data_IF_264090298830
#
_entry.id   IF_264090298830
#
_cell.length_a   1.000
_cell.length_b   1.000
_cell.length_c   1.000
_cell.angle_alpha   90.00
_cell.angle_beta   90.00
_cell.angle_gamma   90.00
#
_symmetry.space_group_name_H-M   'P 1'
#
loop_
_entity.id
_entity.type
_entity.pdbx_description
1 polymer ?
#
# COMPACT_ATOMS: atom_id res chain seq x y z
N UNK A 1 14.69 -30.52 -48.19
CA UNK A 1 14.00 -29.09 -47.48
C UNK A 1 13.17 -29.74 -47.12
N UNK A 2 12.66 -29.49 -45.80
CA UNK A 2 11.52 -29.51 -44.70
C UNK A 2 10.62 -29.00 -45.17
N UNK A 3 9.14 -28.72 -45.87
CA UNK A 3 8.21 -28.00 -46.42
C UNK A 3 7.97 -27.55 -45.21
N UNK A 4 7.84 -26.35 -45.02
CA UNK A 4 7.23 -25.29 -43.82
C UNK A 4 6.44 -24.56 -44.69
N UNK A 5 5.52 -23.64 -43.19
CA UNK A 5 4.40 -22.98 -43.50
C UNK A 5 3.47 -23.60 -44.25
N UNK A 6 2.82 -25.11 -44.00
CA UNK A 6 1.66 -26.07 -44.49
C UNK A 6 0.44 -25.56 -44.14
N UNK A 7 0.60 -24.45 -42.71
CA UNK A 7 -1.11 -24.48 -42.80
C UNK A 7 -1.61 -23.32 -42.77
N UNK A 8 -2.51 -22.93 -43.71
CA UNK A 8 -3.03 -21.46 -43.76
C UNK A 8 -4.30 -21.42 -42.54
N UNK A 9 -4.53 -19.95 -42.78
CA UNK A 9 -5.24 -19.19 -41.51
C UNK A 9 -7.01 -20.17 -41.92
N UNK A 10 -7.47 -20.20 -42.69
CA UNK A 10 -8.26 -20.63 -42.76
C UNK A 10 -8.58 -22.45 -42.18
N UNK A 11 -7.40 -22.92 -42.87
CA UNK A 11 -7.41 -24.28 -42.40
C UNK A 11 -6.87 -24.35 -40.81
N UNK A 12 -6.44 -23.34 -39.79
CA UNK A 12 -6.02 -23.10 -38.46
C UNK A 12 -7.23 -23.21 -37.50
N UNK A 13 -8.22 -21.92 -38.55
CA UNK A 13 -9.75 -21.98 -37.87
C UNK A 13 -10.48 -23.36 -38.18
N UNK A 14 -10.67 -23.79 -39.34
CA UNK A 14 -11.95 -25.10 -39.22
C UNK A 14 -11.15 -26.40 -38.87
N UNK A 15 -9.90 -26.63 -38.79
CA UNK A 15 -9.52 -27.22 -38.11
C UNK A 15 -10.32 -27.79 -36.21
N UNK A 16 -10.83 -28.85 -36.03
CA UNK A 16 -11.95 -29.46 -35.13
C UNK A 16 -11.32 -30.86 -34.51
N UNK A 17 -10.62 -31.72 -35.32
CA UNK A 17 -9.97 -33.04 -34.75
C UNK A 17 -8.96 -32.83 -33.84
N UNK A 18 -9.07 -33.86 -32.94
CA UNK A 18 -7.87 -33.48 -31.87
C UNK A 18 -6.71 -33.96 -32.56
N UNK A 19 -5.87 -33.49 -32.19
CA UNK A 19 -4.95 -33.80 -32.70
C UNK A 19 -3.69 -32.92 -32.87
N UNK A 20 -2.64 -33.60 -33.45
CA UNK A 20 -0.95 -32.55 -33.81
C UNK A 20 -1.22 -32.64 -35.35
N UNK A 21 -1.60 -30.72 -35.69
CA UNK A 21 -1.32 -30.37 -37.02
C UNK A 21 0.12 -29.93 -37.61
N UNK A 22 0.77 -30.10 -38.08
CA UNK A 22 1.82 -29.50 -38.38
C UNK A 22 1.55 -28.40 -39.73
N UNK A 23 2.56 -26.70 -39.14
CA UNK A 23 2.43 -26.15 -40.08
C UNK A 23 3.90 -26.40 -40.34
N UNK A 24 5.34 -27.42 -40.15
CA UNK A 24 6.13 -27.58 -40.57
C UNK A 24 7.43 -26.62 -40.09
N UNK A 25 8.92 -26.94 -40.28
CA UNK A 25 9.80 -26.65 -39.20
C UNK A 25 9.79 -26.37 -37.98
N UNK A 26 9.12 -27.50 -37.56
CA UNK A 26 8.95 -28.00 -35.73
C UNK A 26 7.86 -27.07 -35.38
N UNK A 27 6.83 -26.27 -35.95
CA UNK A 27 5.70 -25.98 -35.07
C UNK A 27 4.24 -26.41 -35.54
N UNK A 28 3.21 -26.70 -34.78
CA UNK A 28 2.36 -27.63 -34.49
C UNK A 28 1.44 -26.75 -33.97
N UNK A 29 -0.10 -26.84 -34.20
CA UNK A 29 -1.08 -26.69 -34.12
C UNK A 29 -1.47 -28.11 -33.20
N UNK A 30 -2.03 -27.45 -31.95
CA UNK A 30 -2.34 -28.69 -31.04
C UNK A 30 -4.37 -28.41 -31.08
N UNK A 31 -4.87 -29.34 -31.06
CA UNK A 31 -6.21 -29.50 -31.02
C UNK A 31 -6.43 -30.64 -29.90
N UNK A 32 -7.34 -29.93 -28.57
CA UNK A 32 -7.75 -31.35 -27.83
C UNK A 32 -8.94 -31.88 -28.40
N UNK A 33 -9.49 -32.97 -27.57
CA UNK A 33 -10.85 -33.52 -27.55
C UNK A 33 -12.05 -32.17 -27.60
N UNK A 34 -11.29 -31.34 -26.66
CA UNK A 34 -12.40 -30.52 -26.49
C UNK A 34 -12.40 -29.03 -27.09
N UNK A 35 -11.63 -29.54 -27.96
CA UNK A 35 -11.80 -28.46 -29.50
C UNK A 35 -10.87 -27.16 -29.18
N UNK A 36 -9.97 -27.66 -27.55
CA UNK A 36 -9.44 -26.08 -27.77
C UNK A 36 -8.08 -26.25 -27.97
N UNK A 37 -7.61 -25.30 -28.89
CA UNK A 37 -6.28 -24.98 -29.84
C UNK A 37 -5.40 -24.32 -28.99
N UNK A 38 -3.71 -24.70 -29.47
CA UNK A 38 -2.48 -24.29 -29.10
C UNK A 38 -1.59 -24.09 -29.89
N UNK A 39 -0.75 -23.44 -29.45
CA UNK A 39 0.53 -23.49 -30.95
C UNK A 39 1.49 -24.23 -30.05
N UNK A 40 2.26 -25.27 -30.27
CA UNK A 40 3.37 -25.90 -29.89
C UNK A 40 4.79 -26.12 -31.16
N UNK A 41 5.97 -25.55 -30.48
CA UNK A 41 7.09 -26.14 -31.10
C UNK A 41 7.85 -27.15 -30.65
N UNK A 42 8.35 -27.82 -31.53
CA UNK A 42 9.43 -28.85 -31.40
C UNK A 42 10.52 -28.71 -31.76
N UNK A 43 11.89 -28.62 -31.13
CA UNK A 43 13.20 -28.29 -30.95
C UNK A 43 14.41 -29.07 -30.52
N UNK A 44 15.16 -29.10 -31.10
CA UNK A 44 16.19 -30.16 -30.34
C UNK A 44 17.26 -29.06 -30.19
N UNK A 45 17.72 -29.40 -28.56
CA UNK A 45 18.65 -28.51 -28.37
C UNK A 45 19.82 -29.45 -27.42
N UNK A 46 20.98 -29.28 -27.19
CA UNK A 46 22.10 -30.51 -27.01
C UNK A 46 21.58 -31.73 -27.29
N UNK A 47 21.07 -32.31 -28.48
CA UNK A 47 20.88 -33.26 -28.73
C UNK A 47 19.77 -33.84 -28.34
N UNK A 48 18.78 -33.27 -27.23
CA UNK A 48 17.41 -33.75 -26.97
C UNK A 48 16.64 -33.12 -27.49
N UNK A 49 15.44 -33.79 -28.28
CA UNK A 49 13.98 -33.06 -28.50
C UNK A 49 13.13 -32.22 -27.40
N UNK A 50 12.88 -31.66 -27.62
CA UNK A 50 11.58 -30.65 -26.74
C UNK A 50 10.69 -30.08 -27.46
N UNK A 51 9.61 -30.32 -26.29
CA UNK A 51 8.36 -29.43 -26.83
C UNK A 51 8.01 -28.43 -25.78
N UNK A 52 7.76 -27.30 -26.60
CA UNK A 52 7.34 -25.93 -26.14
C UNK A 52 6.10 -25.28 -26.49
N UNK A 53 4.97 -24.40 -25.96
CA UNK A 53 4.28 -24.14 -25.86
C UNK A 53 4.28 -22.89 -26.24
N UNK A 54 4.04 -21.89 -27.59
CA UNK A 54 3.75 -20.54 -28.03
C UNK A 54 2.55 -19.72 -27.63
N UNK A 55 1.73 -20.01 -27.55
CA UNK A 55 0.11 -19.68 -27.01
C UNK A 55 -1.11 -20.46 -27.47
N UNK A 56 -2.43 -20.13 -26.26
CA UNK A 56 -3.36 -20.54 -27.24
C UNK A 56 -3.90 -20.12 -28.72
N UNK A 57 -4.57 -20.83 -29.44
CA UNK A 57 -5.36 -20.14 -30.66
C UNK A 57 -6.91 -19.73 -30.29
N UNK A 58 -7.68 -18.68 -30.47
CA UNK A 58 -6.91 -17.39 -31.24
C UNK A 58 -6.07 -16.38 -30.89
N UNK A 59 -5.58 -16.45 -29.33
CA UNK A 59 -5.14 -14.76 -28.88
C UNK A 59 -4.05 -15.18 -30.14
N UNK A 60 -3.33 -16.48 -30.17
CA UNK A 60 -1.74 -16.06 -30.84
C UNK A 60 -2.19 -16.65 -32.30
N UNK A 61 -1.86 -15.76 -33.04
CA UNK A 61 -2.18 -15.88 -34.75
C UNK A 61 -1.37 -16.65 -35.28
N UNK A 62 -2.10 -17.40 -36.39
CA UNK A 62 -0.71 -17.96 -37.12
C UNK A 62 0.29 -17.57 -37.36
N UNK A 63 0.62 -16.47 -37.96
CA UNK A 63 1.63 -15.30 -37.97
C UNK A 63 2.27 -15.04 -36.94
N UNK A 64 2.00 -14.68 -35.93
CA UNK A 64 2.84 -14.43 -34.73
C UNK A 64 3.34 -15.79 -34.17
N UNK A 65 2.61 -17.07 -33.98
CA UNK A 65 3.24 -18.14 -34.24
C UNK A 65 4.39 -19.20 -34.94
N UNK A 66 4.44 -18.29 -35.88
CA UNK A 66 5.65 -18.22 -37.47
C UNK A 66 6.91 -17.44 -36.09
N UNK A 67 6.24 -16.75 -36.06
CA UNK A 67 7.65 -15.17 -35.73
C UNK A 67 8.18 -15.66 -34.45
N UNK A 68 6.89 -15.93 -33.06
CA UNK A 68 8.05 -16.87 -32.18
C UNK A 68 8.54 -17.95 -32.27
N UNK A 69 8.48 -19.01 -33.28
CA UNK A 69 8.83 -19.90 -33.49
C UNK A 69 9.90 -19.42 -34.41
N UNK A 70 10.10 -18.95 -35.22
CA UNK A 70 11.22 -18.26 -35.64
C UNK A 70 12.05 -17.77 -34.85
N UNK A 71 12.23 -16.74 -33.79
CA UNK A 71 12.94 -16.40 -32.69
C UNK A 71 13.40 -17.29 -31.91
N UNK A 72 12.18 -18.09 -31.69
CA UNK A 72 12.82 -19.47 -31.10
C UNK A 72 14.22 -20.26 -31.15
N UNK A 73 13.61 -20.82 -32.78
CA UNK A 73 15.26 -21.36 -33.38
C UNK A 73 16.14 -20.51 -33.71
N UNK A 74 15.81 -18.94 -33.44
CA UNK A 74 17.38 -18.31 -33.84
C UNK A 74 17.89 -18.77 -32.29
N UNK A 75 17.25 -18.35 -31.18
CA UNK A 75 18.24 -18.57 -30.02
C UNK A 75 18.88 -20.19 -30.10
N UNK A 76 18.53 -20.97 -30.47
CA UNK A 76 18.66 -22.17 -30.46
C UNK A 76 20.14 -22.63 -31.40
N UNK A 77 20.29 -21.71 -32.39
CA UNK A 77 21.14 -22.01 -33.31
C UNK A 77 22.06 -21.24 -32.90
N UNK A 78 21.92 -20.02 -31.77
CA UNK A 78 22.99 -19.09 -31.52
C UNK A 78 23.51 -20.02 -30.03
N UNK A 79 22.79 -21.27 -29.72
CA UNK A 79 23.70 -22.11 -28.42
C UNK A 79 22.91 -21.39 -27.56
N UNK A 80 21.91 -20.72 -27.58
CA UNK A 80 21.12 -20.19 -26.03
C UNK A 80 20.21 -21.64 -26.15
N UNK A 81 19.68 -22.07 -24.90
CA UNK A 81 18.44 -22.57 -24.19
C UNK A 81 17.14 -21.48 -24.09
N UNK A 82 16.06 -21.76 -25.10
CA UNK A 82 15.30 -20.70 -24.79
C UNK A 82 14.50 -21.06 -24.10
N UNK A 83 14.46 -22.45 -23.34
CA UNK A 83 13.65 -22.55 -22.25
C UNK A 83 14.49 -22.11 -20.70
N UNK A 84 15.48 -21.68 -21.26
CA UNK A 84 16.28 -21.77 -19.37
C UNK A 84 16.22 -19.83 -19.25
N UNK A 85 16.12 -19.65 -20.72
CA UNK A 85 16.05 -17.83 -20.60
C UNK A 85 14.98 -17.63 -20.33
N UNK A 86 13.62 -18.14 -20.60
CA UNK A 86 11.66 -18.00 -20.46
C UNK A 86 12.20 -18.37 -18.84
N UNK A 87 12.60 -19.36 -18.65
CA UNK A 87 12.93 -19.56 -16.75
C UNK A 87 13.52 -18.32 -15.86
N UNK A 88 14.95 -18.43 -16.23
CA UNK A 88 15.47 -17.24 -15.89
C UNK A 88 14.68 -16.02 -15.90
N UNK A 89 14.21 -15.09 -16.19
CA UNK A 89 13.20 -14.24 -16.67
C UNK A 89 12.36 -14.35 -15.83
N UNK A 90 11.24 -15.61 -15.88
CA UNK A 90 10.08 -15.58 -14.45
C UNK A 90 11.00 -15.52 -13.49
N UNK A 91 12.22 -15.98 -12.88
CA UNK A 91 12.76 -16.33 -11.78
C UNK A 91 13.45 -14.87 -11.17
N UNK A 92 13.85 -14.13 -12.07
CA UNK A 92 14.41 -12.74 -11.96
C UNK A 92 13.23 -11.61 -11.83
N UNK A 93 12.19 -12.09 -12.08
CA UNK A 93 10.82 -10.91 -11.97
C UNK A 93 10.03 -11.66 -10.14
N UNK A 94 10.54 -12.53 -10.38
CA UNK A 94 10.03 -13.31 -8.75
C UNK A 94 11.20 -13.23 -7.78
N UNK A 95 12.13 -12.99 -8.03
CA UNK A 95 13.40 -12.37 -7.20
C UNK A 95 13.36 -11.12 -6.77
N UNK A 96 13.28 -10.15 -8.39
CA UNK A 96 12.62 -8.25 -8.09
C UNK A 96 11.67 -8.74 -6.71
N UNK A 97 10.13 -9.50 -7.31
CA UNK A 97 9.39 -9.32 -6.39
C UNK A 97 9.56 -9.87 -4.87
N UNK A 98 10.61 -10.53 -4.81
CA UNK A 98 11.10 -10.91 -3.44
C UNK A 98 12.16 -10.09 -2.67
N UNK A 99 12.53 -9.24 -3.24
CA UNK A 99 13.82 -8.57 -2.64
C UNK A 99 13.22 -6.67 -3.06
N UNK A 100 12.45 -6.27 -3.70
CA UNK A 100 11.12 -5.42 -3.00
C UNK A 100 10.92 -4.79 -2.12
N UNK A 101 12.30 -3.73 -2.01
CA UNK A 101 11.54 -2.97 -0.76
C UNK A 101 10.34 -2.41 -0.74
N UNK A 102 9.62 -3.42 -0.13
CA UNK A 102 8.01 -2.84 0.06
C UNK A 102 7.86 -1.71 0.78
N UNK A 103 6.43 -0.91 0.34
CA UNK A 103 5.73 0.05 1.30
C UNK A 103 5.72 -0.11 2.91
N UNK A 104 5.26 -1.40 2.92
CA UNK A 104 4.69 -1.50 4.57
C UNK A 104 6.34 -2.33 5.46
N UNK A 105 6.74 -2.19 4.44
CA UNK A 105 8.19 -3.13 4.94
C UNK A 105 9.19 -1.43 5.55
N UNK A 106 9.22 -0.65 4.67
CA UNK A 106 9.69 0.64 4.99
C UNK A 106 8.95 1.80 5.84
N UNK A 107 7.35 1.52 6.00
CA UNK A 107 6.85 2.08 6.95
C UNK A 107 6.86 1.43 8.49
N UNK A 108 7.23 0.40 8.22
CA UNK A 108 7.64 -0.63 10.11
C UNK A 108 9.09 -0.28 10.51
N UNK A 109 10.18 -0.18 9.02
CA UNK A 109 11.14 0.22 9.52
C UNK A 109 11.45 1.79 9.93
N UNK A 110 10.48 3.05 9.18
CA UNK A 110 10.51 4.13 9.58
C UNK A 110 9.59 4.21 11.26
N UNK A 111 8.76 4.07 11.75
CA UNK A 111 8.17 3.48 12.63
C UNK A 111 9.24 3.51 13.65
N UNK A 112 10.09 2.32 13.61
CA UNK A 112 11.11 1.48 14.92
C UNK A 112 11.93 2.47 14.96
N UNK A 113 12.77 3.36 13.58
CA UNK A 113 13.87 3.91 14.12
C UNK A 113 13.32 5.63 14.25
N UNK A 114 12.01 5.82 14.13
CA UNK A 114 11.57 7.35 15.20
C UNK A 114 10.50 7.08 16.35
N UNK A 115 10.50 5.99 16.71
CA UNK A 115 9.86 5.18 17.82
C UNK A 115 10.23 6.07 19.05
N UNK A 116 12.18 6.43 19.25
CA UNK A 116 12.30 6.54 20.70
C UNK A 116 12.45 8.14 20.42
N UNK A 117 12.42 8.40 19.61
CA UNK A 117 11.88 10.66 19.31
C UNK A 117 10.55 10.34 19.34
N UNK A 118 9.60 9.59 19.99
CA UNK A 118 8.22 10.10 19.82
C UNK A 118 7.60 9.72 21.77
N UNK A 119 7.16 10.96 22.26
CA UNK A 119 6.92 11.29 23.25
C UNK A 119 5.80 10.08 24.06
N UNK A 120 5.25 9.43 23.31
CA UNK A 120 4.20 8.28 23.67
C UNK A 120 4.20 7.22 22.68
N UNK A 121 4.42 5.96 22.99
CA UNK A 121 4.17 4.92 22.22
C UNK A 121 2.44 4.92 21.76
N UNK A 122 1.72 5.11 22.46
CA UNK A 122 0.44 5.71 21.85
C UNK A 122 0.36 6.35 20.24
N UNK A 123 1.44 7.35 20.22
CA UNK A 123 1.85 7.97 18.58
C UNK A 123 2.26 6.88 17.47
N UNK A 124 3.38 5.94 18.07
CA UNK A 124 3.60 4.71 16.90
C UNK A 124 2.48 3.78 16.68
N UNK A 125 1.74 3.99 17.38
CA UNK A 125 0.39 2.82 17.41
C UNK A 125 -0.33 3.25 16.22
N UNK A 126 -0.60 4.84 16.75
CA UNK A 126 -1.55 5.46 15.94
C UNK A 126 -1.05 5.77 14.08
N UNK A 127 0.14 5.88 14.14
CA UNK A 127 0.94 5.25 12.63
C UNK A 127 0.82 4.35 11.93
N UNK A 128 1.07 3.33 12.53
CA UNK A 128 0.79 2.03 12.68
C UNK A 128 -0.89 1.86 11.91
N UNK A 129 -2.13 2.27 12.63
CA UNK A 129 -3.15 1.58 12.61
C UNK A 129 -3.60 2.41 11.76
N UNK A 130 -2.80 3.96 10.61
CA UNK A 130 -3.62 4.54 9.61
C UNK A 130 -3.07 3.96 8.66
N UNK A 131 -1.74 3.49 8.66
CA UNK A 131 -1.40 2.82 7.56
C UNK A 131 -1.83 1.59 7.39
N UNK A 132 -1.90 0.83 8.00
CA UNK A 132 -2.74 -0.21 7.71
C UNK A 132 -4.14 -0.21 6.85
N UNK A 133 -4.84 0.32 8.09
CA UNK A 133 -6.06 0.95 7.31
C UNK A 133 -6.14 1.83 6.27
N UNK A 134 -5.33 2.46 5.56
CA UNK A 134 -5.48 3.25 4.40
C UNK A 134 -4.65 2.70 3.70
N UNK A 135 -3.28 2.59 3.44
CA UNK A 135 -2.14 2.65 2.92
C UNK A 135 -2.02 1.55 2.52
N UNK A 136 -1.70 0.26 3.71
CA UNK A 136 -1.29 -0.63 3.36
C UNK A 136 -2.38 -1.70 2.12
N UNK A 137 -3.46 -1.49 2.29
CA UNK A 137 -4.46 -2.11 1.24
C UNK A 137 -4.09 -1.85 -0.02
N UNK A 138 -3.64 -0.66 -0.22
CA UNK A 138 -3.46 -0.07 -1.73
C UNK A 138 -2.28 0.03 -2.09
N UNK A 139 -0.91 0.32 -1.28
CA UNK A 139 0.19 0.48 -2.07
C UNK A 139 1.15 -1.02 -0.93
N UNK A 140 0.96 -1.41 0.17
CA UNK A 140 1.36 -1.81 1.28
C UNK A 140 2.65 -2.49 0.35
N UNK A 141 2.31 -3.87 -0.22
CA UNK A 141 3.17 -4.57 -0.99
C UNK A 141 3.75 -4.22 -2.10
N UNK A 142 3.58 -3.18 -2.85
CA UNK A 142 4.36 -2.51 -4.07
C UNK A 142 5.40 -2.03 -3.40
N UNK A 143 6.79 -2.32 -4.07
CA UNK A 143 7.57 -2.05 -4.51
C UNK A 143 8.01 -0.32 -4.35
N UNK A 144 8.18 0.17 -2.96
CA UNK A 144 8.76 1.79 -3.00
C UNK A 144 9.53 2.40 -3.86
N UNK A 145 10.27 1.87 -4.58
CA UNK A 145 10.47 2.48 -6.00
C UNK A 145 9.30 3.28 -7.15
N UNK A 146 8.51 2.32 -6.95
CA UNK A 146 7.48 2.36 -7.97
C UNK A 146 6.44 2.96 -7.88
N UNK A 147 6.21 3.29 -6.73
CA UNK A 147 5.03 4.16 -6.19
C UNK A 147 5.11 5.28 -7.12
N UNK A 148 3.94 6.11 -7.29
CA UNK A 148 3.33 7.30 -7.84
C UNK A 148 2.74 8.27 -7.77
N UNK A 149 2.59 9.37 -8.19
CA UNK A 149 1.03 10.22 -7.80
C UNK A 149 -0.06 9.46 -7.95
N UNK A 150 -0.32 8.91 -8.89
CA UNK A 150 -1.58 8.15 -9.50
C UNK A 150 -2.03 7.11 -8.03
N UNK A 151 -1.16 6.48 -7.83
CA UNK A 151 -1.16 5.36 -6.21
C UNK A 151 -1.30 6.45 -4.92
N UNK A 152 -0.51 7.34 -5.07
CA UNK A 152 -1.09 8.14 -3.80
C UNK A 152 -2.35 8.96 -3.82
N UNK A 153 -3.16 9.45 -4.97
CA UNK A 153 -3.67 10.08 -5.35
C UNK A 153 -5.59 8.87 -4.77
N UNK A 154 -4.91 7.54 -5.17
CA UNK A 154 -5.90 6.38 -5.25
C UNK A 154 -6.34 6.49 -3.60
N UNK A 155 -5.25 6.59 -2.75
CA UNK A 155 -5.62 6.44 -1.16
C UNK A 155 -6.05 7.62 -0.57
N UNK A 156 -6.15 9.00 -1.63
CA UNK A 156 -6.21 9.94 -0.47
C UNK A 156 -7.93 10.71 -0.75
N UNK A 157 -8.06 9.95 -2.48
CA UNK A 157 -9.50 10.73 -3.10
C UNK A 157 -10.59 10.41 -1.92
N UNK A 158 -10.65 8.73 -1.65
CA UNK A 158 -12.15 8.39 -1.06
C UNK A 158 -12.44 9.09 0.37
N UNK A 159 -11.59 9.20 1.18
CA UNK A 159 -11.28 10.18 2.52
C UNK A 159 -11.12 11.69 2.40
N UNK A 160 -10.83 12.20 1.47
CA UNK A 160 -10.13 13.75 0.79
C UNK A 160 -11.12 14.52 1.39
N UNK A 161 -12.48 14.27 1.01
CA UNK A 161 -13.98 14.79 1.65
C UNK A 161 -14.88 14.69 2.97
N UNK A 162 -14.40 13.71 2.89
CA UNK A 162 -15.14 12.89 4.07
C UNK A 162 -14.75 13.16 5.28
N UNK A 163 -13.18 12.83 5.72
CA UNK A 163 -12.19 12.44 6.39
C UNK A 163 -11.18 13.34 6.53
N UNK A 164 -11.28 14.99 5.75
CA UNK A 164 -10.44 15.70 5.36
C UNK A 164 -9.01 16.18 6.69
N UNK A 165 -9.18 15.46 7.68
CA UNK A 165 -7.79 15.15 8.82
C UNK A 165 -7.03 14.52 8.78
N UNK A 166 -7.82 13.36 8.81
CA UNK A 166 -7.54 11.58 8.36
C UNK A 166 -6.36 11.61 7.22
N UNK A 167 -6.92 12.04 6.22
CA UNK A 167 -6.48 12.15 4.56
C UNK A 167 -5.47 13.39 4.49
N UNK A 168 -5.39 14.39 5.18
CA UNK A 168 -4.04 14.74 5.29
C UNK A 168 -3.14 14.33 6.39
N UNK A 169 -3.07 13.94 7.18
CA UNK A 169 -2.40 12.93 7.96
C UNK A 169 -2.09 11.84 7.47
N UNK A 170 -2.95 10.92 6.65
CA UNK A 170 -2.27 10.12 6.11
C UNK A 170 -1.05 10.28 4.82
N UNK A 171 -1.15 11.28 4.46
CA UNK A 171 -0.48 12.28 3.15
C UNK A 171 0.47 12.22 3.65
N UNK A 172 1.00 12.91 4.62
CA UNK A 172 1.89 13.57 5.53
C UNK A 172 3.16 12.20 6.24
N UNK A 173 2.57 11.43 6.39
CA UNK A 173 2.71 10.05 6.89
C UNK A 173 3.67 9.09 5.13
N UNK A 174 2.70 9.00 4.42
CA UNK A 174 3.12 8.76 3.49
C UNK A 174 4.25 9.36 2.69
N UNK A 175 4.31 10.69 2.76
CA UNK A 175 5.50 11.38 2.64
C UNK A 175 6.45 11.02 3.41
N UNK A 176 6.62 11.36 4.47
CA UNK A 176 7.86 10.97 5.40
C UNK A 176 8.36 9.43 5.33
N UNK A 177 7.60 8.74 4.86
CA UNK A 177 8.03 7.15 4.68
C UNK A 177 8.33 7.42 3.18
N UNK A 178 8.15 7.72 2.31
CA UNK A 178 8.75 7.50 0.99
C UNK A 178 9.96 8.95 0.97
N UNK A 179 10.34 10.16 1.62
CA UNK A 179 11.03 10.62 2.16
C UNK A 179 12.42 9.60 2.66
N UNK A 180 12.37 9.01 4.05
CA UNK A 180 12.76 8.07 4.58
C UNK A 180 13.75 7.09 3.33
N UNK A 181 12.68 6.44 2.47
CA UNK A 181 13.05 5.58 1.02
C UNK A 181 13.98 6.48 0.61
N UNK A 182 13.91 7.21 -0.14
CA UNK A 182 14.93 7.91 -0.47
C UNK A 182 16.17 8.24 -0.32
N UNK A 183 16.14 8.60 1.05
CA UNK A 183 17.64 8.65 1.78
C UNK A 183 18.31 7.71 2.12
N UNK A 184 17.28 6.09 2.26
CA UNK A 184 18.25 5.30 2.08
C UNK A 184 18.28 4.73 0.42
N UNK A 185 18.38 5.35 -0.58
CA UNK A 185 18.39 5.00 -1.96
C UNK A 185 17.26 3.78 -2.33
N UNK A 186 16.53 3.39 -1.48
CA UNK A 186 15.52 2.51 -2.11
C UNK A 186 14.49 3.06 -3.27
N UNK A 187 14.48 4.47 -3.28
CA UNK A 187 13.91 5.64 -4.35
C UNK A 187 14.50 6.42 -5.24
N UNK A 188 14.22 6.68 -5.97
CA UNK A 188 14.71 7.68 -6.33
C UNK A 188 13.31 8.96 -7.41
N UNK A 189 13.72 10.02 -8.06
CA UNK A 189 12.90 10.66 -8.63
C UNK A 189 11.77 11.25 -7.38
N UNK A 190 11.18 12.64 -7.46
CA UNK A 190 10.03 13.34 -6.74
C UNK A 190 9.30 12.53 -5.72
N UNK A 191 9.17 12.87 -4.46
CA UNK A 191 7.93 12.38 -3.88
C UNK A 191 6.74 12.59 -3.70
N UNK A 192 5.88 11.25 -4.81
CA UNK A 192 4.98 11.42 -4.93
C UNK A 192 3.63 12.00 -4.14
N UNK A 193 4.08 12.01 -2.72
CA UNK A 193 3.40 12.70 -1.81
C UNK A 193 3.10 13.87 -1.02
N UNK A 194 4.74 14.11 -1.92
CA UNK A 194 4.64 15.47 -1.43
C UNK A 194 3.65 16.87 -1.60
N UNK A 195 3.46 17.72 -0.82
CA UNK A 195 2.61 18.76 -0.86
C UNK A 195 2.55 20.00 -1.34
N UNK A 196 3.20 20.67 -0.96
CA UNK A 196 3.81 21.73 -1.51
C UNK A 196 4.34 21.70 -3.16
N UNK A 197 4.02 22.71 -3.88
CA UNK A 197 4.64 22.44 -5.36
C UNK A 197 4.15 21.23 -5.84
N UNK A 198 3.41 20.07 -5.59
CA UNK A 198 2.83 18.98 -6.22
C UNK A 198 1.10 18.64 -6.39
N UNK A 199 0.59 18.13 -5.03
CA UNK A 199 -0.53 17.22 -4.66
C UNK A 199 -1.34 18.81 -3.94
N UNK A 200 -0.32 19.95 -4.28
CA UNK A 200 -1.37 21.25 -4.27
C UNK A 200 -2.09 21.73 -5.45
N UNK A 201 -1.48 21.70 -6.18
CA UNK A 201 -2.38 21.29 -7.56
C UNK A 201 -3.50 20.56 -8.05
N UNK A 202 -3.72 19.52 -7.60
CA UNK A 202 -4.46 18.21 -7.65
C UNK A 202 -5.45 18.31 -6.71
N UNK A 203 -5.07 18.51 -5.57
CA UNK A 203 -6.51 18.77 -4.48
C UNK A 203 -6.22 20.22 -3.90
N UNK A 204 -7.45 20.17 -3.73
CA UNK A 204 -7.79 21.40 -3.02
C UNK A 204 -7.03 21.67 -1.57
N UNK A 205 -6.68 22.50 -0.60
CA UNK A 205 -6.19 22.50 0.28
C UNK A 205 -7.23 22.10 1.34
N UNK A 206 -6.89 21.52 2.43
CA UNK A 206 -8.03 21.17 3.41
C UNK A 206 -8.68 22.06 4.21
N UNK A 207 -7.89 23.38 4.09
CA UNK A 207 -8.62 24.73 4.91
C UNK A 207 -9.90 25.16 3.62
N UNK A 208 -9.63 24.66 2.54
CA UNK A 208 -10.48 24.83 1.44
C UNK A 208 -11.98 23.85 1.41
N UNK A 209 -11.46 22.64 1.88
CA UNK A 209 -12.65 21.28 1.71
C UNK A 209 -13.31 20.79 2.86
N UNK A 210 -12.76 21.30 3.95
CA UNK A 210 -13.56 21.05 5.41
C UNK A 210 -13.23 22.78 6.04
N UNK A 211 -14.43 23.29 6.07
CA UNK A 211 -14.23 24.67 7.33
C UNK A 211 -14.14 23.77 8.63
N UNK A 212 -12.80 24.75 9.47
CA UNK A 212 -13.27 24.13 10.94
C UNK A 212 -13.89 24.15 11.60
N UNK A 213 -15.04 23.24 11.81
CA UNK A 213 -16.07 23.53 13.07
C UNK A 213 -15.31 23.55 14.24
N UNK A 214 -15.30 24.63 15.15
CA UNK A 214 -14.81 24.71 16.68
C UNK A 214 -16.16 24.74 17.08
N UNK A 215 -15.68 23.64 18.07
CA UNK A 215 -16.74 22.88 19.36
C UNK A 215 -17.23 24.34 20.53
N UNK A 216 -17.92 24.40 20.18
CA UNK A 216 -18.41 26.10 20.98
C UNK A 216 -18.28 25.68 22.38
N UNK A 217 -17.73 26.82 23.07
CA UNK A 217 -17.80 26.59 25.14
C UNK A 217 -18.54 26.81 25.44
N UNK A 218 -18.62 26.37 26.41
CA UNK A 218 -19.71 26.95 27.43
C UNK A 218 -19.86 28.44 27.15
N UNK A 219 -21.18 29.40 27.31
CA UNK A 219 -20.61 30.12 27.60
C UNK A 219 -20.70 30.22 29.28
N UNK A 220 -20.02 31.54 29.72
CA UNK A 220 -19.40 31.27 31.33
C UNK A 220 -21.07 31.58 32.27
N UNK A 221 -22.20 32.39 31.81
CA UNK A 221 -23.14 32.69 32.83
C UNK A 221 -24.39 31.02 32.49
N UNK A 222 -24.05 29.91 31.66
CA UNK A 222 -24.23 29.03 31.49
C UNK A 222 -23.50 27.96 32.59
N UNK A 223 -22.35 28.42 33.05
CA UNK A 223 -21.77 27.07 34.07
C UNK A 223 -22.65 27.34 35.04
N UNK A 224 -23.25 28.30 36.15
CA UNK A 224 -23.93 28.08 36.96
C UNK A 224 -25.54 27.17 37.05
N UNK A 225 -26.34 27.05 35.72
CA UNK A 225 -26.87 26.01 35.82
C UNK A 225 -26.61 24.34 35.70
N UNK A 226 -25.30 24.66 34.46
CA UNK A 226 -24.75 23.65 33.95
C UNK A 226 -24.49 22.63 34.92
N UNK A 227 -22.99 23.28 36.17
CA UNK A 227 -23.09 22.50 37.21
C UNK A 227 -23.93 22.05 38.22
N UNK A 228 -25.04 22.98 37.86
CA UNK A 228 -26.67 22.11 39.13
C UNK A 228 -26.65 21.12 38.79
N UNK A 229 -27.24 20.74 37.00
CA UNK A 229 -27.74 19.47 36.70
C UNK A 229 -26.17 18.85 36.61
N UNK A 230 -25.13 18.77 36.37
CA UNK A 230 -23.89 17.90 36.28
C UNK A 230 -24.03 17.47 37.93
N UNK A 231 -24.46 18.29 38.99
CA UNK A 231 -23.93 17.50 40.02
C UNK A 231 -25.33 16.71 40.52
N UNK A 232 -26.60 16.97 39.96
CA UNK A 232 -27.48 15.79 40.21
C UNK A 232 -27.46 14.82 39.47
N UNK A 233 -26.17 14.33 38.50
CA UNK A 233 -26.10 13.11 37.60
C UNK A 233 -25.18 11.98 38.64
N UNK A 234 -25.93 10.83 39.11
CA UNK A 234 -24.88 9.85 39.82
C UNK A 234 -23.93 9.67 38.86
N UNK A 235 -22.29 8.94 39.38
CA UNK A 235 -21.75 8.13 38.80
C UNK A 235 -20.29 8.80 38.87
N UNK A 236 -19.22 8.43 38.53
CA UNK A 236 -17.98 8.70 38.60
C UNK A 236 -17.40 9.92 37.27
N UNK A 237 -18.38 9.05 36.12
CA UNK A 237 -17.91 10.34 34.97
C UNK A 237 -18.52 11.99 34.95
N UNK A 238 -19.84 12.05 36.31
CA UNK A 238 -20.36 13.55 36.64
C UNK A 238 -19.03 14.01 37.08
N UNK A 239 -18.61 13.18 38.24
CA UNK A 239 -17.51 13.72 39.09
C UNK A 239 -16.38 14.35 38.74
N UNK A 240 -15.88 13.47 37.55
CA UNK A 240 -14.65 13.46 36.46
C UNK A 240 -14.64 15.04 36.22
N UNK A 241 -15.98 15.03 35.11
CA UNK A 241 -16.36 16.49 35.05
C UNK A 241 -16.15 17.53 35.34
N UNK A 242 -16.80 17.22 36.94
CA UNK A 242 -17.01 18.25 37.79
C UNK A 242 -15.86 18.82 38.09
N UNK A 243 -14.84 17.97 38.58
CA UNK A 243 -13.16 18.49 39.16
C UNK A 243 -12.14 18.80 37.67
N UNK A 244 -12.66 18.10 36.40
CA UNK A 244 -11.97 18.71 35.63
C UNK A 244 -12.01 20.17 34.98
N UNK A 245 -13.68 20.79 35.61
CA UNK A 245 -14.11 22.00 35.65
C UNK A 245 -13.69 23.08 36.60
N UNK A 246 -13.28 22.36 37.96
CA UNK A 246 -12.83 22.89 38.94
C UNK A 246 -11.57 23.38 38.93
N UNK A 247 -10.53 22.08 38.28
CA UNK A 247 -9.04 22.30 37.95
C UNK A 247 -8.68 22.67 36.81
N UNK A 248 -9.55 22.98 36.01
CA UNK A 248 -8.72 23.40 34.29
C UNK A 248 -7.87 22.29 33.87
N UNK A 249 -7.95 20.80 34.63
CA UNK A 249 -6.78 20.12 33.78
C UNK A 249 -7.05 19.29 32.55
N UNK A 250 -6.69 18.33 31.86
CA UNK A 250 -6.87 17.54 31.26
C UNK A 250 -7.45 16.36 31.41
N UNK A 251 -8.34 15.97 30.68
CA UNK A 251 -9.65 14.78 31.05
C UNK A 251 -8.80 13.71 31.14
N UNK A 252 -7.08 13.35 30.29
CA UNK A 252 -6.60 12.07 30.47
C UNK A 252 -6.06 12.08 32.04
N UNK A 253 -5.33 13.30 32.52
CA UNK A 253 -5.09 13.51 34.00
C UNK A 253 -6.25 13.37 35.27
N UNK A 254 -7.34 13.85 34.86
CA UNK A 254 -8.27 13.62 35.82
C UNK A 254 -8.97 12.21 36.00
N UNK A 255 -9.00 11.34 34.87
CA UNK A 255 -9.58 10.04 34.67
C UNK A 255 -8.51 9.12 35.25
N UNK A 256 -7.08 9.32 35.06
CA UNK A 256 -6.04 8.85 35.33
C UNK A 256 -5.47 9.09 36.71
N UNK A 257 -6.32 9.69 37.49
CA UNK A 257 -5.96 10.59 39.47
C UNK A 257 -5.41 9.53 40.27
N UNK A 258 -4.58 9.34 40.84
CA UNK A 258 -4.10 8.30 41.95
C UNK A 258 -4.23 8.99 43.34
N UNK A 259 -4.58 8.37 44.71
CA UNK A 259 -4.90 9.04 45.54
C UNK A 259 -3.61 9.35 46.20
N UNK A 260 -2.50 8.53 45.74
CA UNK A 260 -0.81 9.16 46.02
C UNK A 260 -0.54 10.52 45.35
N UNK A 261 -1.07 11.19 44.61
CA UNK A 261 -0.77 12.59 43.63
C UNK A 261 -1.54 13.65 44.82
N UNK A 262 -2.73 13.33 45.97
CA UNK A 262 -3.12 14.13 46.43
C UNK A 262 -2.34 14.34 48.26
N UNK A 263 -2.56 15.30 48.06
CA UNK A 263 -1.63 16.33 49.94
C UNK A 263 -2.76 16.82 50.13
N UNK A 264 -3.73 15.82 50.72
CA UNK A 264 -4.81 17.10 51.49
C UNK A 264 -4.62 17.83 52.66
N UNK A 265 -3.80 17.33 53.14
CA UNK A 265 -2.78 18.51 54.11
C UNK A 265 -2.83 19.79 53.39
N UNK A 266 -2.20 19.90 52.46
CA UNK A 266 -2.12 21.01 51.86
C UNK A 266 -2.93 21.41 51.01
N UNK A 267 -3.88 20.53 50.42
CA UNK A 267 -4.86 20.70 49.81
C UNK A 267 -4.69 20.81 48.30
N UNK A 268 -3.12 20.13 47.74
CA UNK A 268 -2.97 19.76 46.57
C UNK A 268 -3.04 18.89 45.82
N UNK A 269 -3.54 18.87 44.51
CA UNK A 269 -3.44 17.86 43.46
C UNK A 269 -1.78 18.07 42.70
N UNK A 270 -1.08 16.98 42.54
CA UNK A 270 -0.01 17.08 42.18
C UNK A 270 0.33 16.27 41.14
N UNK A 271 -0.25 16.66 40.06
CA UNK A 271 -0.07 15.72 38.76
C UNK A 271 1.81 15.45 38.18
N UNK A 272 1.71 13.87 38.04
CA UNK A 272 3.16 13.40 37.55
C UNK A 272 3.29 14.17 36.43
N UNK A 273 4.90 14.79 36.47
CA UNK A 273 5.46 14.76 34.58
C UNK A 273 4.74 14.09 33.59
N UNK A 274 5.66 12.62 34.46
CA UNK A 274 5.09 11.65 32.71
C UNK A 274 3.46 11.87 32.43
N UNK A 275 2.60 12.23 32.68
CA UNK A 275 0.83 12.26 32.80
C UNK A 275 1.06 13.70 31.79
N UNK A 276 1.55 14.76 31.71
CA UNK A 276 1.77 15.72 31.35
C UNK A 276 2.12 16.08 29.78
N UNK A 277 1.60 16.57 29.19
CA UNK A 277 1.66 17.02 27.63
C UNK A 277 3.18 17.75 27.55
N UNK A 278 3.45 18.17 28.62
CA UNK A 278 5.05 19.43 28.72
C UNK A 278 5.55 18.63 29.40
N UNK A 279 5.70 17.49 30.03
CA UNK A 279 6.55 16.64 31.01
C UNK A 279 7.58 17.36 31.97
N UNK A 280 6.67 18.71 32.47
CA UNK A 280 6.69 19.72 33.45
C UNK A 280 5.80 19.43 34.56
N UNK A 281 6.05 19.41 36.15
CA UNK A 281 5.20 19.34 36.91
C UNK A 281 4.71 20.62 37.19
N UNK A 282 3.32 20.32 37.50
CA UNK A 282 2.50 21.91 37.41
C UNK A 282 1.93 21.27 39.64
N UNK A 283 2.21 22.50 40.16
CA UNK A 283 1.47 22.59 41.66
C UNK A 283 0.68 23.19 41.57
#
# INVERSE_FOLDING_TARGET
>A
MVKANKLTQLQATKLKEAGMHGDGAGLWLKVTEGGSKSWILRYAFNGRERWTGLGPYPDVSLVEAREKASAWRKQVREGIDPMKVKQEAVAAARVADAKAVTFDWCATQYVESHRSGWKSAKHAEQWTSTLNTYASPVIGKMDVGLIETAHVMRLLEPIWHIKSETASRLRGRVESILDWATVHKYRNGENPARWKGHLDSLLPARSKVAKVKHHPALPWQEMKPFMAELRAQAGIGALAVQFTILTAARSGEVRGMTWDELDLDNRLWIVPAERMKAHRELS
#
